data_IF_206706567109
#
_entry.id   IF_206706567109
#
_cell.length_a   1.000
_cell.length_b   1.000
_cell.length_c   1.000
_cell.angle_alpha   90.00
_cell.angle_beta   90.00
_cell.angle_gamma   90.00
#
_symmetry.space_group_name_H-M   'P 1'
#
loop_
_entity.id
_entity.type
_entity.pdbx_description
1 polymer ?
#
# COMPACT_ATOMS: atom_id res chain seq x y z
N UNK A 1 -7.46 39.17 -50.20
CA UNK A 1 -7.02 38.89 -49.01
C UNK A 1 -7.09 39.70 -47.88
N UNK A 2 -8.09 38.89 -47.01
CA UNK A 2 -8.47 39.86 -45.65
C UNK A 2 -8.35 38.51 -44.07
N UNK A 3 -7.19 38.48 -43.74
CA UNK A 3 -7.06 37.36 -42.53
C UNK A 3 -8.04 38.08 -41.30
N UNK A 4 -9.22 37.31 -40.92
CA UNK A 4 -10.01 37.36 -39.74
C UNK A 4 -9.58 37.17 -38.79
N UNK A 5 -9.10 37.50 -37.57
CA UNK A 5 -8.95 37.03 -35.96
C UNK A 5 -10.13 37.03 -35.61
N UNK A 6 -10.48 35.63 -35.19
CA UNK A 6 -11.43 35.61 -33.96
C UNK A 6 -10.87 35.83 -33.02
N UNK A 7 -11.29 37.19 -32.37
CA UNK A 7 -11.30 37.62 -30.81
C UNK A 7 -12.58 36.93 -29.99
N UNK A 8 -11.57 36.24 -28.71
CA UNK A 8 -12.58 35.94 -28.12
C UNK A 8 -12.12 36.85 -26.19
N UNK A 9 -13.49 37.06 -25.59
CA UNK A 9 -13.24 37.77 -24.81
C UNK A 9 -13.51 37.11 -23.58
N UNK A 10 -12.77 37.12 -22.47
CA UNK A 10 -13.35 36.48 -21.26
C UNK A 10 -14.13 37.45 -20.81
N UNK A 11 -15.50 36.42 -19.93
CA UNK A 11 -16.75 37.22 -18.75
C UNK A 11 -16.08 36.74 -17.33
N UNK A 12 -16.70 37.42 -16.27
CA UNK A 12 -16.48 37.37 -14.76
C UNK A 12 -18.08 36.91 -14.83
N UNK A 13 -18.07 35.80 -13.83
CA UNK A 13 -18.81 35.44 -13.05
C UNK A 13 -20.22 34.54 -13.24
N UNK A 14 -20.43 33.11 -12.95
CA UNK A 14 -21.05 32.56 -12.36
C UNK A 14 -21.75 31.49 -13.63
N UNK A 15 -21.29 31.03 -14.88
CA UNK A 15 -21.76 29.91 -15.25
C UNK A 15 -20.83 29.11 -15.00
N UNK A 16 -20.33 27.31 -14.56
CA UNK A 16 -19.58 27.22 -14.38
C UNK A 16 -19.79 25.71 -15.64
N UNK A 17 -18.76 26.28 -16.77
CA UNK A 17 -19.04 25.00 -17.75
C UNK A 17 -18.32 23.46 -17.61
N UNK A 18 -17.79 23.55 -16.29
CA UNK A 18 -16.58 21.99 -16.56
C UNK A 18 -15.64 22.67 -17.24
N UNK A 19 -14.93 23.64 -17.28
CA UNK A 19 -13.53 24.05 -18.19
C UNK A 19 -12.26 22.97 -17.21
N UNK A 20 -11.44 21.60 -17.36
CA UNK A 20 -10.51 21.52 -16.78
C UNK A 20 -8.96 22.02 -16.71
N UNK A 21 -8.28 22.05 -16.67
CA UNK A 21 -6.61 22.32 -16.22
C UNK A 21 -6.31 23.58 -16.69
N UNK A 22 -7.53 25.03 -16.70
CA UNK A 22 -7.03 26.26 -16.73
C UNK A 22 -8.13 26.86 -17.72
N UNK A 23 -8.97 25.69 -18.16
CA UNK A 23 -9.82 26.08 -19.46
C UNK A 23 -10.51 27.04 -18.99
N UNK A 24 -10.77 28.36 -20.02
CA UNK A 24 -11.76 29.11 -19.64
C UNK A 24 -13.49 29.25 -20.36
N UNK A 25 -14.53 29.22 -19.70
CA UNK A 25 -15.49 29.27 -20.09
C UNK A 25 -16.05 30.43 -21.22
N UNK A 26 -16.02 30.42 -22.53
CA UNK A 26 -16.65 30.94 -23.56
C UNK A 26 -17.74 30.70 -24.56
N UNK A 27 -19.11 31.56 -24.12
CA UNK A 27 -20.39 31.63 -25.45
C UNK A 27 -20.22 32.36 -26.45
N UNK A 28 -21.06 32.26 -27.28
CA UNK A 28 -21.08 32.23 -28.94
C UNK A 28 -21.84 33.63 -28.74
N UNK A 29 -21.11 34.49 -29.46
CA UNK A 29 -21.66 36.28 -29.96
C UNK A 29 -23.05 36.02 -30.17
N UNK A 30 -23.75 34.86 -30.97
CA UNK A 30 -25.11 35.18 -31.54
C UNK A 30 -25.83 34.19 -30.77
N UNK A 31 -25.02 32.84 -30.13
CA UNK A 31 -26.00 31.75 -29.38
C UNK A 31 -25.28 32.01 -27.89
N UNK A 32 -25.70 32.96 -27.24
CA UNK A 32 -25.44 32.80 -25.68
C UNK A 32 -25.34 31.30 -25.03
N UNK A 33 -26.39 30.68 -25.12
CA UNK A 33 -27.09 29.64 -24.42
C UNK A 33 -26.07 28.45 -25.10
N UNK A 34 -25.01 28.59 -25.89
CA UNK A 34 -23.34 27.63 -26.52
C UNK A 34 -22.87 27.89 -25.84
N UNK A 35 -22.21 27.21 -24.43
CA UNK A 35 -20.67 27.77 -24.10
C UNK A 35 -19.85 26.79 -24.25
N UNK A 36 -18.61 26.94 -24.43
CA UNK A 36 -17.64 25.65 -24.62
C UNK A 36 -15.98 26.13 -23.82
N UNK A 37 -15.81 25.05 -23.34
CA UNK A 37 -14.07 25.38 -22.60
C UNK A 37 -13.15 26.02 -23.89
N UNK A 38 -12.75 27.05 -23.68
CA UNK A 38 -11.57 27.59 -24.55
C UNK A 38 -10.40 27.10 -23.96
N UNK A 39 -9.47 25.97 -24.49
CA UNK A 39 -8.11 25.30 -23.65
C UNK A 39 -7.16 25.99 -24.02
N UNK A 40 -5.98 25.41 -23.10
CA UNK A 40 -4.48 25.93 -23.26
C UNK A 40 -4.05 25.12 -23.90
N UNK A 41 -3.28 25.50 -24.69
CA UNK A 41 -2.62 24.99 -26.15
C UNK A 41 -1.71 23.56 -26.12
N UNK A 42 -2.10 23.09 -24.26
CA UNK A 42 -1.48 21.55 -24.03
C UNK A 42 -2.77 20.80 -23.84
N UNK A 43 -4.43 21.33 -23.83
CA UNK A 43 -5.33 20.81 -23.28
C UNK A 43 -6.18 20.60 -24.38
N UNK A 44 -6.50 19.86 -24.84
CA UNK A 44 -8.38 19.33 -25.48
C UNK A 44 -9.26 19.12 -25.01
N UNK A 45 -10.29 18.70 -26.01
CA UNK A 45 -11.74 18.03 -25.40
C UNK A 45 -12.41 19.11 -24.68
N UNK A 46 -14.16 18.69 -24.60
CA UNK A 46 -15.11 19.37 -24.31
C UNK A 46 -14.39 20.62 -23.36
N UNK A 47 -13.83 19.53 -22.14
CA UNK A 47 -13.66 20.18 -21.37
C UNK A 47 -12.23 20.13 -20.61
N UNK A 48 -11.42 20.37 -21.79
CA UNK A 48 -9.94 20.57 -21.28
C UNK A 48 -9.27 19.26 -20.81
N UNK A 49 -10.46 18.43 -21.21
CA UNK A 49 -10.07 16.84 -20.65
C UNK A 49 -8.60 15.93 -20.76
N UNK A 50 -8.13 16.22 -22.05
CA UNK A 50 -7.04 15.43 -22.37
C UNK A 50 -6.10 16.30 -22.67
N UNK A 51 -4.67 15.89 -22.56
CA UNK A 51 -3.67 16.37 -22.14
C UNK A 51 -3.06 16.00 -23.59
N UNK A 52 -2.58 17.03 -24.45
CA UNK A 52 -1.62 16.48 -25.97
C UNK A 52 -0.59 16.34 -25.88
N UNK A 53 0.22 16.84 -24.44
CA UNK A 53 1.40 17.09 -24.41
C UNK A 53 2.03 15.49 -23.74
N UNK A 54 1.04 14.69 -23.01
CA UNK A 54 0.89 13.16 -22.85
C UNK A 54 1.24 12.20 -23.23
N UNK A 55 2.59 11.91 -23.51
CA UNK A 55 2.72 10.51 -24.42
C UNK A 55 3.03 9.64 -23.48
N UNK A 56 3.09 9.20 -22.12
CA UNK A 56 3.49 8.52 -21.37
C UNK A 56 2.52 8.63 -19.64
N UNK A 57 2.69 7.80 -19.59
CA UNK A 57 1.61 7.31 -18.06
C UNK A 57 2.68 7.70 -16.83
N UNK A 58 2.10 7.91 -15.70
CA UNK A 58 3.33 7.39 -14.58
C UNK A 58 2.07 6.87 -13.12
N UNK A 59 3.24 6.06 -12.44
CA UNK A 59 2.57 5.01 -11.58
C UNK A 59 1.59 4.32 -12.10
N UNK A 60 0.56 3.90 -11.95
CA UNK A 60 -0.37 3.05 -12.76
C UNK A 60 -0.92 4.08 -13.45
N UNK A 61 -1.02 4.71 -14.20
CA UNK A 61 -1.74 5.24 -14.90
C UNK A 61 -3.23 6.11 -14.49
N UNK A 62 -3.95 5.83 -13.86
CA UNK A 62 -5.02 6.41 -13.37
C UNK A 62 -4.97 7.90 -13.63
N UNK A 63 -4.31 8.75 -13.23
CA UNK A 63 -4.30 10.35 -13.81
C UNK A 63 -3.64 10.65 -15.26
N UNK A 64 -3.65 9.60 -15.87
CA UNK A 64 -2.95 9.35 -17.36
C UNK A 64 -4.23 9.97 -18.23
N UNK A 65 -3.92 11.39 -19.11
CA UNK A 65 -5.32 12.37 -19.82
C UNK A 65 -3.93 11.99 -21.61
N UNK A 66 -3.59 11.12 -21.78
CA UNK A 66 -3.09 11.11 -23.39
C UNK A 66 -3.60 10.32 -24.27
N UNK A 67 -3.12 10.78 -25.48
CA UNK A 67 -3.92 9.75 -26.77
C UNK A 67 -3.38 8.72 -27.15
N UNK A 68 -2.72 7.54 -26.18
CA UNK A 68 -2.70 6.64 -26.74
C UNK A 68 -4.30 5.82 -26.64
N UNK A 69 -4.02 5.22 -28.02
CA UNK A 69 -5.36 4.25 -28.01
C UNK A 69 -4.96 2.80 -29.02
N UNK A 70 -4.10 2.47 -28.67
CA UNK A 70 -4.51 0.74 -28.83
C UNK A 70 -3.78 -0.17 -28.05
N UNK A 71 -3.68 -1.36 -27.62
CA UNK A 71 -3.12 -2.31 -26.82
C UNK A 71 -1.93 -2.72 -27.18
N UNK A 72 -1.41 -3.77 -26.53
CA UNK A 72 0.01 -4.12 -26.57
C UNK A 72 0.26 -4.82 -27.22
N UNK A 73 -1.38 -5.44 -28.56
CA UNK A 73 -1.02 -6.01 -29.75
C UNK A 73 -0.97 -5.70 -31.02
N UNK A 74 -1.32 -4.12 -30.86
CA UNK A 74 -1.43 -3.14 -31.86
C UNK A 74 -3.11 -3.30 -32.15
N UNK A 75 -3.44 -3.49 -31.39
CA UNK A 75 -5.40 -3.69 -31.52
C UNK A 75 -5.89 -2.40 -31.11
N UNK A 76 -6.74 -1.32 -32.18
CA UNK A 76 -7.13 -0.20 -31.75
C UNK A 76 -8.52 -0.03 -30.48
N UNK A 77 -8.35 0.46 -29.67
CA UNK A 77 -9.28 0.41 -28.78
C UNK A 77 -10.42 0.97 -28.85
N UNK A 78 -11.31 0.28 -28.67
CA UNK A 78 -13.06 0.80 -28.72
C UNK A 78 -13.23 2.27 -28.12
N UNK A 79 -14.14 2.87 -28.78
CA UNK A 79 -14.64 4.55 -28.16
C UNK A 79 -15.42 4.05 -26.80
N UNK A 80 -15.04 5.00 -25.64
CA UNK A 80 -15.90 5.22 -24.22
C UNK A 80 -17.08 5.24 -24.65
N UNK A 81 -17.88 5.92 -25.63
CA UNK A 81 -19.41 6.35 -25.98
C UNK A 81 -19.84 5.72 -27.39
N UNK A 82 -19.43 4.03 -27.84
CA UNK A 82 -19.61 3.37 -28.73
C UNK A 82 -20.35 2.19 -28.02
N UNK A 83 -21.43 1.97 -28.89
CA UNK A 83 -22.61 1.37 -28.24
C UNK A 83 -22.41 0.31 -27.91
N UNK A 84 -21.18 -0.65 -28.31
CA UNK A 84 -20.67 -2.01 -27.58
C UNK A 84 -19.83 -1.62 -26.19
N UNK A 85 -19.53 -0.80 -26.00
CA UNK A 85 -19.08 -0.13 -24.76
C UNK A 85 -19.95 0.16 -24.26
N UNK A 86 -21.12 0.41 -24.53
CA UNK A 86 -22.11 1.97 -23.06
C UNK A 86 -22.45 0.77 -22.65
N UNK A 87 -22.47 -1.11 -22.80
CA UNK A 87 -22.80 -1.97 -22.12
C UNK A 87 -22.62 -2.47 -21.14
N UNK A 88 -20.76 -1.77 -21.01
CA UNK A 88 -19.81 -2.30 -20.02
C UNK A 88 -20.13 -1.20 -18.91
N UNK A 89 -18.93 -1.65 -17.87
CA UNK A 89 -18.95 -1.03 -16.32
C UNK A 89 -18.59 0.17 -16.88
N UNK A 90 -17.51 0.18 -17.30
CA UNK A 90 -16.96 1.81 -17.55
C UNK A 90 -17.29 2.13 -19.09
N UNK A 91 -17.90 3.38 -18.95
CA UNK A 91 -18.11 4.10 -20.76
C UNK A 91 -18.45 5.44 -20.04
N UNK A 92 -18.30 6.28 -21.16
CA UNK A 92 -18.52 7.67 -21.47
C UNK A 92 -20.24 8.57 -20.71
N UNK A 93 -20.94 7.63 -20.50
CA UNK A 93 -22.19 7.78 -19.94
C UNK A 93 -22.28 8.28 -18.89
N UNK A 94 -21.19 7.25 -17.60
CA UNK A 94 -21.47 7.09 -16.50
C UNK A 94 -21.24 8.72 -15.62
N UNK A 95 -22.09 9.10 -14.64
CA UNK A 95 -21.86 10.36 -13.68
C UNK A 95 -20.24 10.72 -14.07
N UNK A 96 -19.59 9.79 -12.83
CA UNK A 96 -18.19 10.44 -13.13
C UNK A 96 -17.11 10.30 -13.96
N UNK A 97 -17.67 10.09 -15.59
CA UNK A 97 -17.05 9.70 -16.74
C UNK A 97 -16.30 10.71 -16.97
N UNK A 98 -16.19 11.94 -16.68
CA UNK A 98 -15.44 13.26 -16.68
C UNK A 98 -14.06 13.45 -15.79
N UNK A 99 -14.64 12.85 -14.49
CA UNK A 99 -13.68 12.48 -13.23
C UNK A 99 -12.10 11.08 -14.01
N UNK A 100 -12.90 10.05 -14.50
CA UNK A 100 -12.25 8.95 -14.65
C UNK A 100 -11.46 9.18 -16.26
N UNK A 101 -11.68 10.22 -16.97
CA UNK A 101 -11.38 10.52 -18.45
C UNK A 101 -11.87 9.83 -19.28
N UNK A 102 -12.78 9.20 -19.17
CA UNK A 102 -14.01 8.31 -20.28
C UNK A 102 -14.77 9.38 -20.93
N UNK A 103 -14.67 9.58 -22.25
CA UNK A 103 -15.31 10.37 -23.07
C UNK A 103 -15.62 9.99 -24.55
N UNK A 104 -15.99 11.07 -25.35
CA UNK A 104 -16.73 10.54 -26.76
C UNK A 104 -14.73 10.28 -27.53
N UNK A 105 -13.94 9.74 -27.14
CA UNK A 105 -12.74 9.57 -27.82
C UNK A 105 -12.58 7.87 -27.41
N UNK A 106 -11.20 7.02 -27.85
CA UNK A 106 -11.21 5.38 -27.54
C UNK A 106 -9.87 5.83 -26.89
N UNK A 107 -9.35 6.94 -26.67
CA UNK A 107 -7.93 6.70 -25.33
C UNK A 107 -8.04 5.53 -24.46
N UNK A 108 -6.18 5.35 -24.20
CA UNK A 108 -6.20 4.66 -22.91
C UNK A 108 -6.29 5.20 -21.89
N UNK A 109 -7.52 4.35 -20.73
CA UNK A 109 -7.90 5.10 -19.05
C UNK A 109 -7.02 3.94 -18.34
N UNK A 110 -7.61 4.68 -16.71
CA UNK A 110 -7.05 2.99 -15.70
C UNK A 110 -8.55 3.48 -14.62
N UNK A 111 -9.73 3.70 -14.82
CA UNK A 111 -10.83 3.57 -14.27
C UNK A 111 -11.29 3.19 -12.84
N UNK A 112 -10.80 1.87 -12.87
CA UNK A 112 -10.43 0.39 -12.08
C UNK A 112 -9.24 0.15 -11.52
N UNK A 113 -8.21 1.28 -11.51
CA UNK A 113 -6.73 1.46 -10.67
C UNK A 113 -6.16 -0.04 -10.77
N UNK A 114 -6.34 -0.42 -11.86
CA UNK A 114 -5.75 -1.55 -12.54
C UNK A 114 -4.27 -1.52 -12.38
N UNK A 115 -3.00 -2.15 -12.77
CA UNK A 115 -1.55 -2.09 -13.32
C UNK A 115 -1.18 -0.84 -13.96
N UNK A 116 -2.04 -0.54 -15.09
CA UNK A 116 -1.51 0.16 -16.36
C UNK A 116 -2.89 0.61 -17.36
N UNK A 117 -2.44 1.79 -17.89
CA UNK A 117 -3.35 1.92 -18.77
C UNK A 117 -4.31 1.05 -19.63
N UNK A 118 -5.70 0.88 -19.81
CA UNK A 118 -6.43 -0.13 -20.89
C UNK A 118 -7.46 0.42 -21.23
N UNK A 119 -7.88 -0.13 -22.53
CA UNK A 119 -8.91 -0.26 -23.16
C UNK A 119 -9.60 -1.72 -23.46
N UNK A 120 -11.32 -1.21 -23.61
CA UNK A 120 -11.64 -2.02 -24.85
C UNK A 120 -11.49 -2.22 -25.86
N UNK A 121 -10.93 -3.28 -26.21
CA UNK A 121 -10.90 -3.65 -27.95
C UNK A 121 -11.70 -4.72 -28.03
N UNK A 122 -11.84 -5.41 -29.56
CA UNK A 122 -12.63 -6.05 -30.34
C UNK A 122 -11.69 -7.18 -30.66
N UNK A 123 -12.04 -8.44 -30.57
CA UNK A 123 -11.25 -9.69 -30.81
C UNK A 123 -12.43 -10.31 -31.28
N UNK A 124 -12.67 -10.36 -32.64
CA UNK A 124 -14.15 -11.23 -33.46
C UNK A 124 -15.45 -10.95 -32.67
N UNK A 125 -15.96 -11.28 -32.05
CA UNK A 125 -17.46 -11.03 -31.69
C UNK A 125 -17.25 -10.27 -30.48
N UNK A 126 -16.03 -11.06 -29.40
CA UNK A 126 -15.81 -10.72 -28.42
C UNK A 126 -15.28 -9.33 -27.66
N UNK A 127 -15.47 -8.19 -26.78
CA UNK A 127 -14.77 -7.31 -26.67
C UNK A 127 -14.19 -7.96 -24.86
N UNK A 128 -12.55 -7.22 -25.25
CA UNK A 128 -11.52 -7.53 -24.03
C UNK A 128 -11.52 -6.57 -23.20
N UNK A 129 -11.44 -6.57 -22.22
CA UNK A 129 -10.20 -5.50 -21.68
C UNK A 129 -8.87 -5.69 -22.39
N UNK A 130 -7.95 -4.88 -22.79
CA UNK A 130 -6.52 -5.14 -22.65
C UNK A 130 -5.72 -3.53 -22.27
N UNK A 131 -4.75 -4.43 -22.05
CA UNK A 131 -3.57 -3.38 -21.69
C UNK A 131 -2.75 -2.92 -22.67
N UNK A 132 -3.24 -1.15 -22.30
CA UNK A 132 -2.71 -0.24 -23.87
C UNK A 132 -1.30 -0.44 -23.83
N UNK A 133 -0.98 -0.55 -25.07
CA UNK A 133 0.59 0.33 -25.79
C UNK A 133 1.07 1.67 -25.33
N UNK A 134 0.96 2.33 -24.12
CA UNK A 134 1.58 3.56 -23.57
C UNK A 134 2.92 2.87 -22.30
N UNK A 135 3.90 3.69 -22.76
CA UNK A 135 5.00 3.53 -21.65
C UNK A 135 4.82 4.06 -20.37
N UNK A 136 5.43 3.50 -19.23
CA UNK A 136 5.69 4.49 -18.18
C UNK A 136 6.71 5.70 -18.01
N UNK A 137 6.70 6.68 -18.05
CA UNK A 137 7.40 8.12 -18.32
C UNK A 137 8.81 8.27 -17.50
N UNK A 138 9.07 6.93 -16.90
CA UNK A 138 10.33 6.45 -16.58
C UNK A 138 10.93 5.69 -17.37
N UNK A 139 10.45 4.93 -18.11
CA UNK A 139 10.53 4.04 -19.46
C UNK A 139 11.22 4.52 -20.89
N UNK A 140 12.84 5.11 -20.77
CA UNK A 140 13.07 5.87 -21.64
C UNK A 140 13.92 6.94 -21.09
N UNK A 141 13.70 7.34 -19.67
CA UNK A 141 14.73 8.16 -18.95
C UNK A 141 15.86 7.03 -18.79
N UNK A 142 16.62 6.24 -19.71
CA UNK A 142 18.45 5.67 -19.06
C UNK A 142 18.95 6.56 -18.45
N UNK A 143 19.33 6.53 -17.31
CA UNK A 143 20.54 7.10 -17.11
C UNK A 143 21.47 6.49 -17.79
N UNK A 144 22.37 7.19 -18.41
CA UNK A 144 23.90 7.03 -18.95
C UNK A 144 24.72 6.32 -17.68
N UNK A 145 24.48 5.98 -16.84
CA UNK A 145 25.07 4.34 -15.65
C UNK A 145 24.34 3.51 -15.71
N UNK A 146 25.49 2.05 -15.43
CA UNK A 146 24.92 0.64 -15.41
C UNK A 146 23.64 1.14 -14.17
N UNK A 147 22.45 0.06 -14.91
CA UNK A 147 21.37 0.48 -13.84
C UNK A 147 22.18 -0.45 -12.32
N UNK A 148 21.64 1.23 -11.47
CA UNK A 148 21.76 1.46 -9.78
C UNK A 148 21.09 -0.10 -9.47
N UNK A 149 22.25 -0.95 -9.39
CA UNK A 149 21.64 -2.34 -8.32
C UNK A 149 20.27 -1.93 -7.89
N UNK A 150 18.94 -2.28 -7.78
CA UNK A 150 17.94 -1.58 -7.14
C UNK A 150 18.55 -1.90 -5.72
N UNK A 151 18.40 -1.07 -4.91
CA UNK A 151 18.83 -1.03 -3.38
C UNK A 151 17.80 -0.96 -2.69
N UNK A 152 18.29 -1.66 -1.09
CA UNK A 152 16.87 -1.62 -0.09
C UNK A 152 16.77 0.35 0.58
N UNK A 153 15.75 0.92 -0.26
CA UNK A 153 15.61 2.25 0.97
C UNK A 153 14.52 2.33 2.21
N UNK A 154 15.11 2.10 3.50
CA UNK A 154 14.14 1.55 4.59
C UNK A 154 13.33 1.84 4.89
N UNK A 155 11.91 2.27 4.92
CA UNK A 155 10.78 2.95 5.37
C UNK A 155 10.66 4.08 3.89
N UNK A 156 10.49 3.14 2.81
CA UNK A 156 10.05 3.75 1.58
C UNK A 156 9.49 2.72 0.93
N UNK A 157 8.00 3.72 0.60
CA UNK A 157 6.98 2.94 -0.43
C UNK A 157 6.89 3.63 -1.39
N UNK A 158 6.99 2.84 -2.43
CA UNK A 158 6.69 3.25 -4.30
C UNK A 158 5.33 4.22 -4.08
N UNK A 159 3.98 3.97 -3.38
CA UNK A 159 3.01 4.68 -3.45
C UNK A 159 3.20 5.64 -2.27
N UNK A 160 3.22 7.33 -2.29
CA UNK A 160 2.73 7.66 -1.54
C UNK A 160 0.76 8.11 -1.59
N UNK A 161 0.08 7.14 -1.31
CA UNK A 161 -1.47 7.88 -1.44
C UNK A 161 -1.61 9.02 -0.92
N UNK A 162 -2.34 9.47 -1.96
CA UNK A 162 -2.86 11.20 -1.97
C UNK A 162 -4.44 11.22 -0.68
N UNK A 163 -4.56 9.78 -0.83
CA UNK A 163 -5.53 10.22 0.48
C UNK A 163 -5.48 8.81 1.46
N UNK A 164 -5.22 9.53 2.65
CA UNK A 164 -5.60 8.68 3.73
C UNK A 164 -6.84 7.66 3.52
N UNK A 165 -6.21 6.06 3.96
CA UNK A 165 -7.19 5.01 4.07
C UNK A 165 -7.64 5.08 5.52
N UNK A 166 -9.28 5.44 5.87
CA UNK A 166 -10.24 4.97 6.48
C UNK A 166 -10.81 3.90 6.81
N UNK A 167 -10.66 3.26 7.71
CA UNK A 167 -11.98 1.96 7.90
C UNK A 167 -11.12 0.63 7.40
N UNK A 168 -9.86 0.02 7.74
CA UNK A 168 -9.75 -1.11 7.52
C UNK A 168 -9.74 -1.58 6.27
N UNK A 169 -9.31 -0.90 5.18
CA UNK A 169 -9.76 -1.73 3.58
C UNK A 169 -8.46 -2.60 3.25
N UNK A 170 -9.02 -3.17 2.13
CA UNK A 170 -8.06 -4.10 1.36
C UNK A 170 -6.67 -3.45 0.96
N UNK A 171 -5.48 -3.41 1.25
CA UNK A 171 -4.38 -3.28 0.90
C UNK A 171 -3.27 -3.62 -0.03
N UNK A 172 -2.72 -3.80 -0.71
CA UNK A 172 -1.71 -4.14 -1.84
C UNK A 172 -0.62 -4.25 -0.82
N UNK A 173 0.56 -5.26 -1.55
CA UNK A 173 1.75 -5.65 -0.71
C UNK A 173 2.69 -4.35 -0.85
N UNK A 174 2.60 -3.72 -1.97
CA UNK A 174 3.16 -2.12 -2.50
C UNK A 174 3.05 -1.16 -1.62
N UNK A 175 1.75 -1.18 -0.92
CA UNK A 175 1.32 -0.10 0.07
C UNK A 175 2.17 -0.57 1.60
N UNK A 176 2.98 -1.75 2.24
CA UNK A 176 3.03 -2.52 2.64
C UNK A 176 4.41 -3.29 2.65
N UNK A 177 5.40 -3.05 1.71
CA UNK A 177 6.51 -3.70 1.17
C UNK A 177 7.25 -4.24 2.08
N UNK A 178 7.36 -3.86 3.19
CA UNK A 178 8.49 -4.76 4.00
C UNK A 178 7.45 -5.88 4.81
N UNK A 179 6.16 -5.81 4.97
CA UNK A 179 5.42 -7.18 5.12
C UNK A 179 6.01 -8.41 5.17
N UNK A 180 5.86 -9.21 6.67
CA UNK A 180 6.11 -10.84 5.64
C UNK A 180 5.36 -11.02 6.18
N UNK A 181 4.55 -12.53 5.43
CA UNK A 181 3.88 -13.57 5.62
C UNK A 181 4.14 -14.67 6.54
N UNK A 182 4.42 -15.45 7.48
CA UNK A 182 5.47 -16.40 7.86
C UNK A 182 4.09 -17.73 8.54
N UNK A 183 4.31 -18.67 7.52
CA UNK A 183 4.04 -19.71 7.20
C UNK A 183 4.45 -21.13 8.22
N UNK A 184 3.77 -22.04 8.67
CA UNK A 184 4.31 -23.65 9.52
C UNK A 184 3.78 -24.36 8.42
N UNK A 185 4.67 -25.05 7.83
CA UNK A 185 4.69 -26.60 7.37
C UNK A 185 4.31 -26.90 8.48
N UNK A 186 3.44 -28.41 8.43
CA UNK A 186 3.03 -29.48 9.20
C UNK A 186 3.42 -31.06 8.42
N UNK A 187 2.95 -32.01 9.00
CA UNK A 187 3.81 -33.36 8.54
C UNK A 187 3.92 -33.98 7.26
N UNK A 188 2.11 -33.30 7.02
CA UNK A 188 1.34 -33.74 5.92
C UNK A 188 1.61 -33.17 4.44
N UNK A 189 2.64 -31.76 4.73
CA UNK A 189 2.71 -31.38 3.24
C UNK A 189 1.80 -29.48 3.14
N UNK A 190 1.27 -29.88 3.71
CA UNK A 190 0.78 -28.46 4.27
C UNK A 190 1.27 -27.52 4.85
N UNK A 191 0.81 -26.43 4.51
CA UNK A 191 0.73 -25.08 4.66
C UNK A 191 -0.34 -24.18 5.50
N UNK A 192 -0.01 -23.79 7.06
CA UNK A 192 -0.78 -23.04 7.55
C UNK A 192 -0.17 -21.25 8.09
N UNK A 193 -1.26 -20.30 7.70
CA UNK A 193 -0.52 -19.34 7.85
C UNK A 193 -0.72 -19.08 9.38
N UNK A 194 0.62 -18.39 10.31
CA UNK A 194 0.63 -18.51 12.05
C UNK A 194 0.30 -17.01 12.19
N UNK A 195 1.98 -16.01 11.48
CA UNK A 195 1.96 -14.40 12.18
C UNK A 195 2.43 -13.75 10.52
N UNK A 196 2.06 -12.91 11.20
CA UNK A 196 2.97 -11.84 10.71
C UNK A 196 4.58 -11.64 10.60
N UNK A 197 5.34 -10.29 10.21
CA UNK A 197 6.53 -9.93 10.04
C UNK A 197 6.64 -9.00 9.61
N UNK A 198 8.16 -8.24 9.75
CA UNK A 198 8.84 -7.03 8.64
C UNK A 198 9.91 -7.49 8.29
N UNK A 199 10.35 -7.21 7.27
CA UNK A 199 11.20 -7.29 7.14
C UNK A 199 12.09 -6.06 7.45
N UNK A 200 13.18 -6.18 8.29
CA UNK A 200 14.30 -5.29 9.04
C UNK A 200 15.83 -5.07 7.88
N UNK A 201 16.07 -6.11 7.20
CA UNK A 201 17.10 -5.86 6.57
C UNK A 201 17.11 -7.17 5.67
N UNK A 202 18.00 -7.06 4.51
CA UNK A 202 17.72 -8.49 3.07
C UNK A 202 17.68 -9.66 3.55
N UNK A 203 18.09 -9.82 4.75
CA UNK A 203 18.16 -11.12 5.02
C UNK A 203 17.65 -11.62 6.87
N UNK A 204 16.95 -10.24 7.21
CA UNK A 204 16.48 -10.45 8.80
C UNK A 204 14.74 -10.20 8.41
N UNK A 205 14.26 -10.86 9.35
CA UNK A 205 12.56 -10.65 9.58
C UNK A 205 12.83 -10.78 10.88
N UNK A 206 11.85 -9.27 11.45
CA UNK A 206 11.43 -9.42 12.84
C UNK A 206 9.69 -9.74 13.25
N UNK A 207 9.49 -10.35 13.87
CA UNK A 207 8.13 -11.10 14.76
C UNK A 207 8.37 -11.05 15.78
N UNK A 208 7.36 -12.01 16.41
CA UNK A 208 6.86 -12.03 17.76
C UNK A 208 7.45 -13.74 18.13
N UNK A 209 7.71 -13.39 20.00
CA UNK A 209 8.13 -15.01 20.08
C UNK A 209 7.10 -16.15 20.26
N UNK A 210 5.95 -15.43 20.85
CA UNK A 210 5.11 -16.06 21.26
C UNK A 210 4.12 -16.84 20.05
N UNK A 211 4.38 -15.98 18.34
CA UNK A 211 3.91 -16.98 17.57
C UNK A 211 5.62 -18.89 17.14
N UNK A 212 6.40 -18.74 17.92
CA UNK A 212 7.50 -20.25 17.81
C UNK A 212 7.24 -20.77 18.72
N UNK A 213 7.30 -20.05 20.16
CA UNK A 213 7.94 -20.51 21.63
C UNK A 213 7.33 -22.62 21.79
N UNK A 214 6.25 -22.13 21.22
CA UNK A 214 5.51 -23.96 21.25
C UNK A 214 6.34 -24.94 20.00
N UNK A 215 6.95 -24.62 19.41
CA UNK A 215 8.00 -25.06 17.72
C UNK A 215 8.78 -24.46 17.52
N UNK A 216 9.66 -24.33 18.10
CA UNK A 216 10.72 -23.60 17.51
C UNK A 216 12.00 -24.14 16.59
N UNK A 217 11.49 -24.90 16.20
CA UNK A 217 12.16 -25.96 14.55
C UNK A 217 11.93 -24.74 13.75
N UNK A 218 13.19 -24.42 13.26
CA UNK A 218 13.28 -23.41 11.81
C UNK A 218 12.90 -24.18 10.81
N UNK A 219 12.71 -25.05 11.07
CA UNK A 219 12.65 -26.59 9.46
C UNK A 219 11.36 -26.00 9.37
N UNK A 220 10.27 -25.53 10.34
CA UNK A 220 8.66 -25.60 10.25
C UNK A 220 8.11 -24.28 9.63
N UNK A 221 9.15 -23.53 9.61
CA UNK A 221 8.68 -21.91 9.22
C UNK A 221 9.27 -21.54 7.75
N UNK A 222 8.47 -20.78 6.79
CA UNK A 222 8.49 -20.55 5.36
C UNK A 222 7.88 -18.68 5.84
N UNK A 223 8.83 -18.05 5.00
CA UNK A 223 8.73 -16.49 4.86
C UNK A 223 8.21 -16.21 3.50
N UNK A 224 7.13 -15.60 3.11
CA UNK A 224 6.26 -14.92 1.85
C UNK A 224 6.88 -13.41 1.88
N UNK A 225 8.00 -12.99 1.30
CA UNK A 225 7.39 -11.22 0.78
C UNK A 225 6.89 -11.16 -0.54
N UNK A 226 6.17 -10.21 -0.36
CA UNK A 226 6.33 -9.42 -1.83
C UNK A 226 4.44 -10.01 -1.79
N UNK A 227 3.84 -10.60 -0.69
CA UNK A 227 2.45 -11.52 -1.13
C UNK A 227 0.92 -10.57 -0.55
N UNK A 228 -0.22 -10.51 -1.39
CA UNK A 228 -1.12 -9.58 -1.26
C UNK A 228 -2.34 -10.53 -0.83
N UNK A 229 -2.47 -12.21 -1.11
CA UNK A 229 -3.32 -13.28 -1.32
C UNK A 229 -2.41 -14.03 -0.26
N UNK A 230 -3.03 -14.64 1.07
CA UNK A 230 -3.32 -15.39 1.50
C UNK A 230 -3.11 -16.89 0.90
N UNK A 231 -4.03 -17.56 0.10
CA UNK A 231 -3.40 -18.64 -0.10
C UNK A 231 -3.55 -18.67 -1.61
N UNK A 232 -3.41 -17.96 -2.25
CA UNK A 232 -2.66 -17.77 -3.89
C UNK A 232 -0.99 -17.34 -3.93
N UNK A 233 -0.75 -17.22 -4.94
CA UNK A 233 0.44 -16.83 -4.94
C UNK A 233 0.18 -15.10 -5.82
N UNK A 234 1.19 -14.30 -5.44
CA UNK A 234 1.44 -12.88 -5.90
C UNK A 234 2.39 -12.54 -6.87
N UNK A 235 2.24 -12.25 -8.38
CA UNK A 235 2.87 -11.89 -9.35
C UNK A 235 4.71 -11.01 -8.06
N UNK A 236 5.50 -11.70 -8.26
CA UNK A 236 6.81 -10.73 -7.93
C UNK A 236 7.05 -11.45 -6.27
N UNK A 237 6.06 -11.80 -5.77
CA UNK A 237 6.46 -12.64 -4.42
C UNK A 237 7.93 -13.56 -4.43
N UNK A 238 8.25 -13.94 -3.08
CA UNK A 238 9.66 -14.13 -2.97
C UNK A 238 9.28 -15.56 -1.77
N UNK A 239 9.73 -16.22 -1.97
CA UNK A 239 9.92 -17.39 -0.67
C UNK A 239 11.02 -17.92 -0.15
N UNK A 240 11.06 -17.88 1.61
CA UNK A 240 12.20 -17.92 2.11
C UNK A 240 12.17 -19.02 3.06
N UNK A 241 13.20 -20.02 3.25
CA UNK A 241 13.33 -20.64 4.43
C UNK A 241 13.72 -20.16 5.59
N UNK A 242 13.70 -20.58 6.81
CA UNK A 242 14.19 -19.69 7.69
C UNK A 242 15.53 -20.86 7.99
N UNK A 243 17.02 -20.08 7.96
CA UNK A 243 17.92 -20.55 8.15
C UNK A 243 18.36 -20.55 9.87
N UNK A 244 17.58 -18.96 10.77
CA UNK A 244 18.05 -19.03 11.92
C UNK A 244 16.72 -18.98 12.69
N UNK A 245 16.30 -19.20 13.50
CA UNK A 245 15.29 -18.58 14.37
C UNK A 245 15.47 -18.10 15.62
N UNK A 246 15.41 -16.97 16.33
CA UNK A 246 16.25 -16.60 17.63
C UNK A 246 14.76 -15.75 18.24
N UNK A 247 14.66 -16.66 19.63
CA UNK A 247 13.61 -16.04 20.22
C UNK A 247 14.41 -15.20 21.61
N UNK A 248 13.86 -14.22 21.91
CA UNK A 248 14.17 -13.43 23.25
C UNK A 248 13.99 -14.17 24.32
N UNK A 249 15.28 -14.37 24.98
CA UNK A 249 15.89 -15.33 26.31
C UNK A 249 15.20 -15.22 26.95
N UNK A 250 14.70 -13.74 27.42
CA UNK A 250 13.67 -13.51 28.44
C UNK A 250 12.54 -12.91 28.79
N UNK A 251 11.91 -13.88 27.20
CA UNK A 251 10.26 -13.95 26.59
C UNK A 251 9.67 -14.64 28.72
N UNK A 252 8.59 -13.97 28.42
CA UNK A 252 7.53 -14.62 29.22
C UNK A 252 6.10 -14.22 29.49
N UNK A 253 5.23 -15.32 29.91
CA UNK A 253 3.94 -14.82 28.94
C UNK A 253 3.03 -15.23 30.77
N UNK A 254 2.51 -13.87 31.45
CA UNK A 254 1.77 -13.76 32.72
C UNK A 254 0.48 -13.92 31.97
N UNK A 255 -0.43 -14.92 32.56
CA UNK A 255 -2.25 -13.98 32.39
C UNK A 255 -2.58 -14.34 30.51
N UNK A 256 -2.39 -12.84 30.35
CA UNK A 256 -2.50 -12.25 28.57
C UNK A 256 -1.49 -12.03 28.33
N UNK A 257 -0.39 -10.94 29.44
CA UNK A 257 0.89 -10.28 28.94
C UNK A 257 1.71 -10.97 28.25
N UNK A 258 2.42 -10.51 27.14
CA UNK A 258 3.69 -11.20 26.52
C UNK A 258 4.97 -10.32 26.53
N UNK A 259 5.44 -10.76 27.73
CA UNK A 259 7.18 -10.24 28.55
C UNK A 259 7.98 -9.92 27.25
N UNK A 260 8.77 -9.20 26.44
CA UNK A 260 9.55 -9.49 25.92
C UNK A 260 9.44 -10.01 24.26
N UNK A 261 8.38 -9.67 23.96
CA UNK A 261 7.72 -10.36 22.64
C UNK A 261 8.57 -10.31 21.39
N UNK A 262 9.62 -10.76 21.21
CA UNK A 262 10.15 -10.25 19.84
C UNK A 262 10.88 -11.46 19.52
N UNK A 263 11.14 -12.07 18.05
CA UNK A 263 11.92 -12.95 17.61
C UNK A 263 12.22 -12.42 16.30
N UNK A 264 13.80 -12.63 16.31
CA UNK A 264 14.20 -12.93 15.03
C UNK A 264 14.52 -13.83 13.86
N UNK A 265 13.78 -13.92 12.40
CA UNK A 265 14.57 -14.93 11.50
C UNK A 265 14.97 -14.57 10.62
N UNK A 266 16.24 -15.42 10.46
CA UNK A 266 16.96 -14.84 9.23
C UNK A 266 17.08 -16.37 8.11
N UNK A 267 16.28 -15.61 7.02
CA UNK A 267 15.87 -15.70 6.13
C UNK A 267 16.56 -15.67 4.71
N UNK A 268 16.10 -17.19 3.77
CA UNK A 268 17.31 -17.40 3.06
C UNK A 268 16.60 -18.20 1.50
N UNK A 269 16.83 -17.66 0.26
CA UNK A 269 15.95 -18.70 -1.12
C UNK A 269 16.84 -20.31 -0.75
N UNK A 270 16.25 -20.86 -2.12
CA UNK A 270 17.00 -21.79 -2.42
C UNK A 270 17.95 -21.91 -3.08
N UNK A 271 18.45 -20.85 -3.22
CA UNK A 271 19.95 -20.36 -3.78
C UNK A 271 20.96 -19.49 -3.00
N UNK A 272 20.12 -19.88 -1.96
CA UNK A 272 21.35 -19.08 -0.67
C UNK A 272 20.77 -17.55 -0.35
N UNK A 273 20.38 -16.87 -1.18
CA UNK A 273 20.54 -15.66 -1.11
C UNK A 273 19.11 -15.24 -0.26
N UNK A 274 19.42 -13.88 -0.32
CA UNK A 274 18.83 -12.81 0.98
C UNK A 274 17.52 -11.83 -0.29
N UNK A 275 16.76 -11.45 0.42
CA UNK A 275 15.52 -10.80 -0.31
C UNK A 275 16.44 -9.91 -1.33
N UNK A 276 15.62 -9.54 -2.38
CA UNK A 276 15.74 -8.71 -3.56
C UNK A 276 15.10 -7.72 -3.11
N UNK A 277 15.40 -6.21 -3.85
CA UNK A 277 14.17 -5.18 -3.17
C UNK A 277 13.59 -4.87 -4.77
N UNK A 278 12.60 -4.72 -4.62
CA UNK A 278 11.52 -4.37 -5.82
C UNK A 278 10.38 -3.61 -5.16
N UNK A 279 9.46 -3.59 -6.20
CA UNK A 279 8.16 -2.06 -5.42
C UNK A 279 7.15 -3.20 -4.56
N UNK A 280 7.57 -4.31 -4.68
CA UNK A 280 6.27 -4.72 -3.26
C UNK A 280 7.61 -5.61 -1.92
N UNK A 281 8.59 -5.16 -2.32
CA UNK A 281 9.90 -5.81 -1.55
C UNK A 281 10.89 -4.94 -1.40
N UNK A 282 10.26 -4.27 0.24
CA UNK A 282 11.36 -2.91 0.34
C UNK A 282 11.65 -3.39 2.24
N UNK A 283 12.69 -2.68 2.18
CA UNK A 283 12.73 -2.50 3.89
C UNK A 283 12.28 -2.16 5.23
N UNK A 284 11.86 -1.93 6.05
CA UNK A 284 11.53 -0.65 6.90
C UNK A 284 12.32 -0.49 7.84
N UNK A 285 12.59 0.54 8.41
CA UNK A 285 13.56 1.30 9.34
C UNK A 285 13.60 1.19 10.54
N UNK A 286 14.27 0.62 11.36
CA UNK A 286 14.25 0.74 12.52
C UNK A 286 14.02 2.59 13.20
N UNK A 287 13.60 2.06 14.37
CA UNK A 287 13.15 3.34 14.88
C UNK A 287 14.56 3.89 15.53
N UNK A 288 14.78 5.60 15.86
CA UNK A 288 15.75 6.21 16.69
C UNK A 288 15.85 5.55 17.44
N UNK A 289 16.95 5.83 18.10
CA UNK A 289 17.41 5.31 19.69
C UNK A 289 16.93 6.59 20.79
N UNK A 290 16.96 7.31 20.16
CA UNK A 290 16.06 8.03 21.12
C UNK A 290 15.05 9.06 20.43
N UNK A 291 14.03 9.28 20.98
CA UNK A 291 12.65 10.06 20.07
C UNK A 291 11.81 9.13 19.26
N UNK A 292 11.51 8.38 20.34
CA UNK A 292 10.52 7.49 19.62
C UNK A 292 9.05 8.40 18.91
N UNK A 293 8.44 7.86 18.66
CA UNK A 293 6.86 8.36 18.11
C UNK A 293 6.30 9.19 18.74
N UNK A 294 5.85 10.05 18.73
CA UNK A 294 4.94 11.14 20.05
C UNK A 294 3.54 10.58 19.93
N UNK A 295 3.26 10.08 21.12
CA UNK A 295 1.62 9.83 21.57
C UNK A 295 0.47 10.74 20.51
N UNK A 296 -0.26 10.39 20.45
CA UNK A 296 -1.21 10.45 19.50
C UNK A 296 -0.93 10.56 18.01
N UNK A 297 0.27 9.80 17.81
CA UNK A 297 0.68 9.98 16.14
C UNK A 297 -0.18 8.90 15.69
N UNK A 298 -0.55 9.15 14.53
CA UNK A 298 -1.31 8.10 12.99
C UNK A 298 -0.05 7.18 13.14
N UNK A 299 -0.64 5.86 13.27
CA UNK A 299 0.35 4.85 12.83
C UNK A 299 -0.51 3.38 12.00
N UNK A 300 0.14 3.21 10.89
CA UNK A 300 -0.46 1.87 10.38
C UNK A 300 -0.19 0.67 10.55
N UNK A 301 -1.39 -0.03 10.94
CA UNK A 301 -0.84 -1.67 11.33
C UNK A 301 -1.22 -2.72 10.15
N UNK A 302 -0.93 -3.39 9.61
CA UNK A 302 -1.18 -4.40 8.77
C UNK A 302 -0.93 -5.96 8.81
N UNK A 303 -1.78 -6.86 8.47
CA UNK A 303 -1.67 -8.35 8.31
C UNK A 303 -2.96 -9.01 7.55
N UNK A 304 -3.16 -10.23 8.34
CA UNK A 304 -4.30 -11.53 7.40
C UNK A 304 -4.87 -11.69 8.44
N UNK A 305 -4.80 -10.99 10.20
CA UNK A 305 -5.45 -11.36 10.93
C UNK A 305 -6.73 -11.31 10.77
N UNK A 306 -7.52 -11.80 11.99
CA UNK A 306 -9.17 -11.99 11.41
C UNK A 306 -10.02 -10.63 11.82
N UNK A 307 -11.35 -10.63 11.36
CA UNK A 307 -11.54 -9.73 11.71
C UNK A 307 -12.47 -9.74 12.92
N UNK A 308 -13.07 -10.30 13.48
CA UNK A 308 -13.17 -11.08 14.97
C UNK A 308 -13.14 -12.15 15.06
N UNK A 309 -12.41 -12.17 16.40
CA UNK A 309 -12.43 -13.70 17.30
C UNK A 309 -12.90 -15.00 17.33
N UNK A 310 -14.33 -14.37 16.65
CA UNK A 310 -15.13 -15.80 16.11
C UNK A 310 -14.99 -16.26 14.93
N UNK A 311 -14.52 -15.39 14.19
CA UNK A 311 -14.01 -15.95 12.86
C UNK A 311 -13.19 -16.97 12.31
N UNK A 312 -13.96 -17.79 11.70
CA UNK A 312 -13.04 -19.23 11.35
C UNK A 312 -11.84 -19.17 10.35
N UNK A 313 -12.24 -17.94 9.54
CA UNK A 313 -11.09 -18.00 8.53
C UNK A 313 -10.50 -16.65 8.76
N UNK A 314 -9.19 -17.10 8.03
CA UNK A 314 -8.66 -15.17 7.79
C UNK A 314 -8.77 -14.42 6.38
N UNK A 315 -8.81 -13.51 6.53
CA UNK A 315 -9.12 -12.84 5.03
C UNK A 315 -8.10 -13.10 3.94
N UNK A 316 -8.73 -13.23 3.07
CA UNK A 316 -7.96 -13.77 1.20
C UNK A 316 -6.85 -12.64 1.06
N UNK A 317 -7.47 -11.07 1.30
CA UNK A 317 -6.22 -10.33 0.79
C UNK A 317 -5.72 -9.92 2.19
N UNK A 318 -4.63 -9.11 1.93
CA UNK A 318 -3.91 -8.17 2.72
C UNK A 318 -4.81 -6.86 3.04
N UNK A 319 -5.02 -6.71 4.60
CA UNK A 319 -5.94 -5.55 5.21
C UNK A 319 -4.43 -4.73 5.82
N UNK A 320 -4.93 -3.39 5.83
CA UNK A 320 -4.28 -2.54 6.88
C UNK A 320 -5.17 -1.44 7.30
N UNK A 321 -5.07 -0.97 8.76
CA UNK A 321 -5.84 0.03 9.36
C UNK A 321 -5.06 1.24 10.01
N UNK A 322 -5.68 2.35 10.21
CA UNK A 322 -4.70 3.41 10.69
C UNK A 322 -5.11 3.10 12.27
N UNK A 323 -4.29 3.59 13.34
CA UNK A 323 -4.43 3.15 14.98
C UNK A 323 -3.42 4.71 15.20
N UNK A 324 -3.98 5.36 16.32
CA UNK A 324 -3.10 6.37 16.78
C UNK A 324 -2.57 6.05 18.54
N UNK A 325 -1.09 6.32 18.52
CA UNK A 325 -0.39 5.62 19.34
C UNK A 325 -1.29 6.33 21.26
N UNK A 326 -1.56 5.64 22.06
CA UNK A 326 -1.89 5.71 23.43
C UNK A 326 -0.46 6.36 24.17
N UNK A 327 -0.53 7.48 25.26
CA UNK A 327 0.31 7.54 26.13
C UNK A 327 0.51 6.12 26.95
N UNK A 328 1.51 5.92 27.49
CA UNK A 328 1.98 4.79 28.51
C UNK A 328 0.83 4.77 29.72
N UNK A 329 0.98 6.19 30.35
CA UNK A 329 -0.22 6.65 31.24
C UNK A 329 -1.16 6.11 31.14
N UNK A 330 -1.72 6.52 30.29
CA UNK A 330 -3.04 6.29 29.94
C UNK A 330 -3.36 4.92 29.54
N UNK A 331 -2.77 4.00 29.01
CA UNK A 331 -2.65 2.22 29.13
C UNK A 331 -2.74 1.38 30.14
N UNK A 332 -2.12 2.32 31.30
CA UNK A 332 -2.04 1.71 32.50
C UNK A 332 -2.85 2.37 33.70
N UNK A 333 -4.19 3.10 32.81
CA UNK A 333 -5.49 2.99 33.68
C UNK A 333 -5.76 1.41 33.78
N UNK A 334 -6.19 1.78 35.05
CA UNK A 334 -6.76 0.10 35.29
C UNK A 334 -8.03 0.06 34.54
N UNK A 335 -9.26 1.24 33.91
CA UNK A 335 -9.76 0.71 32.89
C UNK A 335 -9.39 -0.38 31.24
N UNK A 336 -8.09 -0.05 31.11
CA UNK A 336 -7.34 -0.52 30.21
C UNK A 336 -6.62 -1.81 30.78
N UNK A 337 -5.52 -1.44 31.09
CA UNK A 337 -4.44 -2.85 31.38
C UNK A 337 -4.16 -2.70 32.99
N UNK A 338 -4.07 -1.86 33.63
CA UNK A 338 -3.07 -1.68 34.90
C UNK A 338 -1.54 -1.89 34.46
N UNK A 339 -1.07 -2.17 35.81
CA UNK A 339 0.34 -2.90 35.47
C UNK A 339 0.39 -3.88 34.78
N UNK A 340 -0.21 -4.43 33.88
CA UNK A 340 0.34 -5.50 33.06
C UNK A 340 1.01 -4.92 32.21
N UNK A 341 0.96 -3.53 31.32
CA UNK A 341 1.72 -3.12 30.07
C UNK A 341 2.85 -2.20 31.13
N UNK A 342 3.95 -2.52 30.81
CA UNK A 342 5.24 -2.20 31.18
C UNK A 342 5.97 -1.24 29.50
N UNK A 343 7.26 -0.78 30.28
CA UNK A 343 7.61 0.69 29.55
C UNK A 343 8.46 0.01 28.02
N UNK A 344 8.40 -1.29 28.42
CA UNK A 344 9.05 -2.18 26.59
C UNK A 344 7.44 -2.25 25.95
N UNK A 345 6.63 -1.95 26.33
CA UNK A 345 5.33 -2.15 25.35
C UNK A 345 4.72 -0.77 25.07
N UNK A 346 3.94 -1.08 23.66
CA UNK A 346 3.13 0.29 23.35
C UNK A 346 1.77 0.04 23.60
N UNK A 347 0.86 0.57 22.84
CA UNK A 347 -0.72 0.69 22.80
C UNK A 347 -1.15 1.78 21.74
N UNK A 348 -1.52 1.12 21.05
CA UNK A 348 -2.35 1.96 20.19
C UNK A 348 -3.99 1.68 19.33
N UNK A 349 -5.22 2.36 19.38
CA UNK A 349 -6.48 2.05 19.04
C UNK A 349 -6.59 2.74 17.83
N UNK A 350 -7.69 2.22 17.08
CA UNK A 350 -8.36 3.04 16.27
C UNK A 350 -9.41 4.70 17.63
N UNK A 351 -9.20 5.62 17.14
CA UNK A 351 -9.86 6.74 17.74
C UNK A 351 -11.49 6.20 18.03
N UNK A 352 -12.04 5.65 17.09
CA UNK A 352 -13.64 5.41 16.68
C UNK A 352 -13.45 3.87 17.77
N UNK A 353 -12.64 2.81 17.92
CA UNK A 353 -13.11 2.00 18.44
C UNK A 353 -13.32 1.07 17.39
N UNK A 354 -13.09 1.17 16.13
CA UNK A 354 -14.04 0.18 14.88
C UNK A 354 -13.01 -0.73 14.45
N UNK A 355 -11.79 -0.60 14.85
CA UNK A 355 -10.74 -1.43 13.72
C UNK A 355 -9.44 -1.82 14.94
N UNK A 356 -8.74 -2.40 14.97
CA UNK A 356 -7.72 -3.16 15.97
C UNK A 356 -6.94 -4.26 15.29
N UNK A 357 -5.76 -4.18 15.41
CA UNK A 357 -5.01 -5.53 15.38
C UNK A 357 -5.91 -7.07 16.22
N UNK A 358 -5.70 -7.86 15.39
CA UNK A 358 -6.73 -9.06 15.66
C UNK A 358 -5.74 -10.77 15.70
N UNK A 359 -6.54 -11.71 15.92
CA UNK A 359 -5.34 -13.18 15.62
C UNK A 359 -5.09 -12.95 14.48
N UNK A 360 -3.82 -13.20 14.32
CA UNK A 360 -3.38 -13.75 12.91
C UNK A 360 -2.10 -12.30 12.98
N UNK A 361 -2.49 -11.20 13.23
CA UNK A 361 -2.13 -9.99 12.56
C UNK A 361 -0.72 -10.28 14.05
N UNK A 362 -0.35 -11.10 15.07
CA UNK A 362 0.45 -11.53 16.25
C UNK A 362 1.83 -11.26 15.22
N UNK A 363 3.08 -10.66 15.60
CA UNK A 363 4.02 -10.34 14.99
C UNK A 363 4.56 -9.26 13.62
N UNK A 364 2.81 -8.81 13.05
CA UNK A 364 2.97 -8.05 12.07
C UNK A 364 3.27 -6.88 12.56
N UNK A 365 4.02 -5.61 11.47
CA UNK A 365 4.41 -4.23 11.92
C UNK A 365 3.49 -3.28 12.55
N UNK A 366 3.29 -2.16 13.20
CA UNK A 366 2.58 -1.17 13.62
C UNK A 366 4.24 -0.34 13.11
N UNK A 367 3.63 0.80 12.27
CA UNK A 367 4.19 1.92 11.24
C UNK A 367 4.15 2.85 11.69
N UNK A 368 5.10 3.23 11.82
CA UNK A 368 4.82 5.32 12.22
C UNK A 368 5.50 5.90 11.30
N UNK A 369 4.84 7.36 11.03
CA UNK A 369 6.24 8.18 10.33
C UNK A 369 6.98 8.68 11.52
N UNK A 370 8.19 9.00 11.51
CA UNK A 370 9.29 9.62 12.15
C UNK A 370 10.13 10.41 11.47
N UNK A 371 10.30 11.47 11.91
CA UNK A 371 11.19 12.77 11.12
C UNK A 371 11.18 12.35 9.53
N UNK A 372 9.68 11.85 8.80
CA UNK A 372 9.55 12.04 7.28
C UNK A 372 9.60 10.82 7.27
N UNK A 373 10.30 9.54 7.84
CA UNK A 373 10.66 8.39 7.53
C UNK A 373 8.93 7.90 8.20
N UNK A 374 9.06 6.39 7.09
CA UNK A 374 8.15 4.84 8.08
C UNK A 374 9.36 4.18 9.00
N UNK A 375 8.79 4.02 9.97
CA UNK A 375 9.53 3.47 11.10
C UNK A 375 9.15 2.38 11.78
N UNK A 376 9.41 1.45 11.88
CA UNK A 376 8.93 -0.19 12.62
C UNK A 376 9.18 0.34 14.02
N UNK A 377 7.63 1.22 14.88
CA UNK A 377 7.82 1.60 15.93
C UNK A 377 7.30 0.40 17.14
N UNK A 378 6.20 -0.46 16.48
CA UNK A 378 5.56 -1.27 17.21
C UNK A 378 5.65 -2.97 16.50
N UNK A 379 5.31 -3.89 17.29
CA UNK A 379 5.33 -5.24 16.67
C UNK A 379 3.92 -6.22 17.47
N UNK A 380 3.02 -6.30 16.45
CA UNK A 380 1.58 -6.73 17.01
C UNK A 380 1.75 -8.15 18.04
N UNK A 381 1.17 -8.09 19.20
CA UNK A 381 1.95 -8.30 20.42
C UNK A 381 0.50 -9.24 21.31
N UNK A 382 -0.09 -8.59 21.92
CA UNK A 382 -1.70 -8.98 22.71
C UNK A 382 -2.64 -8.34 22.43
N UNK A 383 -3.19 -8.49 23.14
CA UNK A 383 -4.98 -7.84 23.49
C UNK A 383 -5.78 -8.67 23.86
N UNK A 384 -7.05 -7.99 24.56
CA UNK A 384 -8.16 -8.70 25.43
C UNK A 384 -9.41 -9.28 24.02
N UNK A 385 -9.17 -8.71 23.10
CA UNK A 385 -9.82 -8.98 22.36
C UNK A 385 -10.07 -7.71 21.00
N UNK A 386 -10.68 -8.11 19.83
CA UNK A 386 -10.72 -7.11 18.50
C UNK A 386 -10.60 -5.91 18.83
N UNK A 387 -10.65 -4.65 18.38
CA UNK A 387 -11.31 -3.54 18.63
C UNK A 387 -12.56 -3.43 19.88
N UNK A 388 -12.28 -3.98 21.14
CA UNK A 388 -12.55 -3.95 21.83
C UNK A 388 -12.90 -2.23 22.33
N UNK A 389 -14.10 -2.26 22.91
CA UNK A 389 -14.02 -0.42 23.44
C UNK A 389 -12.85 -0.22 24.39
N UNK A 390 -12.40 0.80 24.89
CA UNK A 390 -11.27 1.22 26.31
C UNK A 390 -10.54 -0.25 26.52
N UNK A 391 -10.11 -0.75 24.99
CA UNK A 391 -9.05 -2.35 25.54
C UNK A 391 -8.13 -1.82 24.02
N UNK A 392 -7.37 -1.29 24.33
CA UNK A 392 -6.89 -0.96 22.74
C UNK A 392 -5.01 -1.60 22.80
N UNK A 393 -4.66 -2.15 21.46
CA UNK A 393 -4.12 -3.50 21.08
C UNK A 393 -2.62 -3.15 21.92
N UNK A 394 -1.53 -4.05 22.43
CA UNK A 394 -0.86 -4.42 22.82
C UNK A 394 0.22 -4.69 21.87
N UNK A 395 1.59 -3.49 21.77
CA UNK A 395 3.04 -3.93 20.55
C UNK A 395 3.79 -3.92 21.42
N UNK A 396 4.62 -4.62 21.16
CA UNK A 396 6.29 -4.89 21.99
C UNK A 396 7.21 -3.89 21.34
N UNK A 397 7.63 -2.88 22.38
CA UNK A 397 8.08 -1.35 21.43
C UNK A 397 10.05 -1.37 20.73
N UNK A 398 9.56 -1.25 19.64
CA UNK A 398 10.82 -2.02 18.97
C UNK A 398 12.00 -0.79 19.33
N UNK A 399 12.18 0.33 19.60
CA UNK A 399 12.90 1.34 20.27
C UNK A 399 13.87 0.76 21.10
N UNK A 400 12.63 -0.28 22.49
CA UNK A 400 13.64 -1.07 23.83
C UNK A 400 14.50 -1.96 23.44
N UNK A 401 14.42 -2.86 22.58
CA UNK A 401 15.06 -4.14 21.95
C UNK A 401 16.31 -3.75 20.55
N UNK A 402 16.06 -2.19 20.46
CA UNK A 402 17.45 -2.18 19.59
C UNK A 402 18.69 -2.78 19.78
N UNK A 403 19.26 -2.43 20.86
CA UNK A 403 20.73 -3.34 21.15
C UNK A 403 20.36 -4.73 21.08
N UNK A 404 19.29 -5.16 21.58
CA UNK A 404 19.26 -6.83 20.91
C UNK A 404 19.25 -7.51 19.60
N UNK A 405 18.26 -6.55 19.27
CA UNK A 405 18.34 -6.91 17.66
C UNK A 405 19.68 -6.58 16.97
N UNK A 406 20.56 -5.59 17.03
CA UNK A 406 22.04 -5.44 16.65
C UNK A 406 22.90 -6.20 17.09
N UNK A 407 22.86 -6.46 18.13
CA UNK A 407 23.70 -7.97 18.90
C UNK A 407 23.79 -9.11 17.69
N UNK A 408 22.21 -9.61 17.29
CA UNK A 408 22.01 -10.87 16.36
C UNK A 408 22.29 -10.55 15.20
N UNK A 409 21.49 -9.29 14.40
CA UNK A 409 21.78 -9.10 13.06
C UNK A 409 22.90 -8.61 12.68
N UNK A 410 23.69 -7.48 13.15
CA UNK A 410 24.70 -6.49 13.15
C UNK A 410 23.89 -5.04 12.28
N UNK A 411 22.76 -5.33 12.52
CA UNK A 411 21.80 -3.83 11.46
C UNK A 411 22.04 -3.14 12.74
N UNK A 412 22.69 -1.40 12.15
CA UNK A 412 22.48 -0.20 12.59
C UNK A 412 21.01 0.66 12.34
N UNK A 413 21.12 1.91 13.41
CA UNK A 413 20.17 2.67 12.90
C UNK A 413 20.35 4.03 12.06
N UNK A 414 20.08 3.70 10.66
CA UNK A 414 20.09 4.31 9.85
C UNK A 414 19.90 5.27 9.90
N UNK A 415 19.17 6.03 10.56
CA UNK A 415 18.52 7.38 11.15
C UNK A 415 19.28 7.72 12.23
N UNK A 416 20.81 7.56 12.72
CA UNK A 416 21.53 8.18 13.63
C UNK A 416 22.06 9.09 12.86
N UNK A 417 21.72 10.31 12.46
CA UNK A 417 22.77 11.09 11.85
C UNK A 417 21.80 12.64 12.65
#
# INVERSE_FOLDING_TARGET
MRKGSHELHPVSDTSNCGCLNGGTCVSYKYFSNIQRCSCPKKFQGEHCEIDTSKTCYQGNGHSYRGKANTDIEGRPCLAWNSAAVLLKQYHALRPDALQLGLGKHNYCRNPNNQIKPWCYVQVGLNQLVQQCMVHDCSFGKSPLSPPKTAEFQCGQKALRPRFKIIGGEFTTIENQPWFAAIYRKHRGGSVTYLCGGSLISPCWVVSATHCFINNPKKEDYIVYLGRSKLNSDTLGQMKFEVEKLILHEYYSADTLAHHNDIALLKISSNTGQCAQPSRSIQTICLPPSYGDAHFGTSCEITGFGKENTTDYLYPEQLKMTSVKLISHRECQQPHYYGSEVTTKMLCAADPQWETDSCQGDSGGPLVCSTHGRLTLTGIVSWGRGCAMKDKPGVYTRVSSFLPWIQRHTGERNSLAL
#
